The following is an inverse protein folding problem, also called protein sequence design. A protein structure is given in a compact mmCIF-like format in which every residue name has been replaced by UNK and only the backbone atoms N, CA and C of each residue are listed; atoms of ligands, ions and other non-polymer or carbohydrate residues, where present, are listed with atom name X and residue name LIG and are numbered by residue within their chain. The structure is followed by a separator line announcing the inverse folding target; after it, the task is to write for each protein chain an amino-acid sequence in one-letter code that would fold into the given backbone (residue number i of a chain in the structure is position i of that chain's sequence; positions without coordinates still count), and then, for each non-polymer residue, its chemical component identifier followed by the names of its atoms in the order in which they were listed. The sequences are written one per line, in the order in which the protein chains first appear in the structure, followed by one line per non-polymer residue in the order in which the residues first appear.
data_IF_145370861756
#
_entry.id   IF_145370861756
#
_cell.length_a   1.000
_cell.length_b   1.000
_cell.length_c   1.000
_cell.angle_alpha   90.00
_cell.angle_beta   90.00
_cell.angle_gamma   90.00
#
_symmetry.space_group_name_H-M   'P 1'
#
loop_
_entity.id
_entity.type
_entity.pdbx_description
1 polymer ?
#
# COMPACT_ATOMS: atom_id res chain seq x y z
N UNK A 1 43.43 -13.71 52.84
CA UNK A 1 42.23 -12.74 52.76
C UNK A 1 42.10 -12.64 51.39
N UNK A 2 40.38 -13.50 51.18
CA UNK A 2 38.95 -12.92 51.28
C UNK A 2 38.88 -12.77 49.78
N UNK A 3 38.47 -14.01 48.80
CA UNK A 3 36.52 -14.18 49.35
C UNK A 3 35.71 -13.65 47.43
N UNK A 4 35.27 -14.34 47.11
CA UNK A 4 34.73 -14.55 45.75
C UNK A 4 33.88 -13.90 45.15
N UNK A 5 34.48 -13.16 44.38
CA UNK A 5 33.32 -11.71 43.44
C UNK A 5 32.10 -12.37 42.78
N UNK A 6 31.05 -11.33 43.78
CA UNK A 6 29.99 -11.39 43.59
C UNK A 6 29.15 -11.52 41.85
N UNK A 7 28.36 -13.25 41.24
CA UNK A 7 27.81 -12.91 40.11
C UNK A 7 26.33 -12.81 40.68
N UNK A 8 26.29 -11.22 39.77
CA UNK A 8 25.07 -10.56 40.16
C UNK A 8 23.69 -11.21 39.50
N UNK A 9 22.82 -11.41 40.01
CA UNK A 9 21.29 -11.99 39.29
C UNK A 9 21.03 -11.01 38.02
N UNK A 10 20.78 -12.29 36.97
CA UNK A 10 19.70 -11.58 36.03
C UNK A 10 18.37 -12.14 35.89
N UNK A 11 17.50 -11.84 36.41
CA UNK A 11 16.03 -12.04 36.15
C UNK A 11 15.58 -11.67 34.56
N UNK A 12 14.92 -12.88 34.56
CA UNK A 12 14.69 -13.00 32.69
C UNK A 12 13.14 -12.29 33.16
N UNK A 13 13.02 -10.52 32.71
CA UNK A 13 11.38 -10.01 32.40
C UNK A 13 10.33 -10.75 31.74
N UNK A 14 9.88 -11.72 31.59
CA UNK A 14 8.56 -12.22 31.11
C UNK A 14 7.84 -10.93 30.73
N UNK A 15 8.16 -10.49 29.79
CA UNK A 15 6.98 -9.71 29.17
C UNK A 15 6.05 -10.23 28.04
N UNK A 16 4.83 -10.84 28.86
CA UNK A 16 3.79 -11.50 28.11
C UNK A 16 3.32 -10.27 27.35
N UNK A 17 3.71 -9.96 26.07
CA UNK A 17 2.80 -9.08 24.77
C UNK A 17 1.69 -9.64 25.02
N UNK A 18 0.20 -9.88 25.65
CA UNK A 18 -0.87 -10.11 25.56
C UNK A 18 -1.52 -9.17 23.75
N UNK A 19 -1.18 -9.83 22.74
CA UNK A 19 -1.57 -9.19 21.16
C UNK A 19 -3.41 -9.44 21.28
N UNK A 20 -3.78 -8.05 21.91
CA UNK A 20 -5.15 -7.95 21.74
C UNK A 20 -5.12 -7.48 20.42
N UNK A 21 -4.97 -7.98 19.59
CA UNK A 21 -5.13 -8.29 18.13
C UNK A 21 -6.93 -7.52 17.98
N UNK A 22 -7.32 -6.57 18.58
CA UNK A 22 -8.07 -5.60 18.01
C UNK A 22 -8.49 -5.64 16.57
N UNK A 23 -8.92 -6.75 15.73
CA UNK A 23 -9.49 -6.71 14.46
C UNK A 23 -10.65 -5.56 14.53
N UNK A 24 -10.42 -4.27 13.66
CA UNK A 24 -11.22 -3.73 13.70
C UNK A 24 -12.16 -4.25 12.55
N UNK A 25 -13.27 -5.14 12.59
CA UNK A 25 -13.89 -5.21 11.65
C UNK A 25 -14.28 -4.10 10.82
N UNK A 26 -13.89 -3.36 9.87
CA UNK A 26 -14.94 -2.53 9.14
C UNK A 26 -15.80 -3.54 8.76
N UNK A 27 -17.05 -3.69 9.11
CA UNK A 27 -18.16 -4.41 8.26
C UNK A 27 -18.37 -2.99 7.94
N UNK A 28 -18.30 -3.08 6.39
CA UNK A 28 -19.53 -1.95 5.98
C UNK A 28 -20.18 -3.49 5.48
N UNK A 29 -21.14 -3.46 6.34
CA UNK A 29 -22.46 -4.01 6.15
C UNK A 29 -22.92 -3.05 4.77
N UNK A 30 -23.40 -3.64 3.51
CA UNK A 30 -24.15 -2.83 2.88
C UNK A 30 -25.20 -4.35 2.09
N UNK A 31 -25.73 -4.82 2.83
CA UNK A 31 -26.64 -5.56 2.35
C UNK A 31 -28.09 -5.31 2.23
N UNK A 32 -28.33 -4.36 0.64
CA UNK A 32 -29.65 -5.43 0.07
C UNK A 32 -30.00 -4.19 -0.88
N UNK A 33 -30.24 -5.56 -2.12
CA UNK A 33 -30.72 -5.04 -3.00
C UNK A 33 -31.04 -4.32 -4.60
N UNK A 34 -30.59 -4.43 -5.57
CA UNK A 34 -30.90 -3.63 -6.89
C UNK A 34 -29.84 -3.10 -7.46
N UNK A 35 -29.47 -3.27 -8.91
CA UNK A 35 -28.47 -2.54 -9.60
C UNK A 35 -27.49 -1.79 -9.50
N UNK A 36 -26.48 -2.29 -8.55
CA UNK A 36 -25.18 -1.81 -8.88
C UNK A 36 -24.83 -1.51 -10.41
N UNK A 37 -25.50 -0.27 -10.98
CA UNK A 37 -24.48 0.38 -11.59
C UNK A 37 -23.35 0.53 -11.19
N UNK A 38 -22.30 0.15 -11.45
CA UNK A 38 -21.01 0.20 -11.04
C UNK A 38 -20.50 0.99 -11.75
N UNK A 39 -20.56 2.48 -10.80
CA UNK A 39 -19.93 3.89 -11.63
C UNK A 39 -18.84 3.00 -12.96
N UNK A 40 -19.17 3.63 -13.94
CA UNK A 40 -17.79 3.00 -14.75
C UNK A 40 -17.06 4.43 -14.55
N UNK A 41 -16.02 4.38 -13.40
CA UNK A 41 -15.18 5.36 -12.75
C UNK A 41 -13.69 5.24 -14.25
N UNK A 42 -13.94 5.67 -14.99
CA UNK A 42 -12.87 6.19 -15.92
C UNK A 42 -11.57 5.65 -15.02
N UNK A 43 -10.42 5.20 -15.38
CA UNK A 43 -9.09 5.09 -14.88
C UNK A 43 -9.03 6.49 -14.47
N UNK A 44 -9.11 7.25 -15.36
CA UNK A 44 -8.63 8.93 -15.11
C UNK A 44 -9.33 9.61 -14.29
N UNK A 45 -10.76 9.32 -13.80
CA UNK A 45 -11.66 9.97 -12.68
C UNK A 45 -11.21 9.34 -11.10
N UNK A 46 -10.86 7.78 -11.29
CA UNK A 46 -9.97 7.35 -10.00
C UNK A 46 -8.84 8.28 -9.52
N UNK A 47 -8.12 7.81 -10.83
CA UNK A 47 -6.71 8.65 -10.29
C UNK A 47 -6.45 9.80 -10.00
N UNK A 48 -7.35 11.29 -10.56
CA UNK A 48 -7.51 12.40 -10.32
C UNK A 48 -8.59 12.26 -9.15
N UNK A 49 -9.57 11.59 -8.63
CA UNK A 49 -10.17 11.82 -7.09
C UNK A 49 -8.93 11.03 -6.31
N UNK A 50 -8.38 10.23 -6.48
CA UNK A 50 -7.92 9.42 -5.26
C UNK A 50 -5.82 9.60 -5.49
N UNK A 51 -5.54 10.60 -6.20
CA UNK A 51 -4.20 11.00 -6.94
C UNK A 51 -2.89 11.11 -5.22
N UNK A 52 -3.43 11.64 -4.33
CA UNK A 52 -2.52 12.10 -2.98
C UNK A 52 -2.61 11.11 -2.42
N UNK A 53 -3.96 9.96 -2.38
CA UNK A 53 -4.03 8.58 -1.48
C UNK A 53 -2.81 7.25 -2.63
N UNK A 54 -3.15 7.32 -3.71
CA UNK A 54 -2.07 7.28 -4.92
C UNK A 54 -0.60 7.22 -4.29
N UNK A 55 -0.43 8.48 -4.53
CA UNK A 55 0.99 8.48 -4.42
C UNK A 55 1.46 8.39 -2.64
N UNK A 56 0.46 8.64 -2.12
CA UNK A 56 0.88 8.10 -0.14
C UNK A 56 1.50 6.49 -0.51
N UNK A 57 0.58 5.63 -0.76
CA UNK A 57 0.52 4.59 -0.90
C UNK A 57 1.85 3.83 -1.92
N UNK A 58 1.89 4.39 -2.85
CA UNK A 58 3.39 4.47 -4.01
C UNK A 58 4.31 4.98 -2.86
N UNK A 59 4.54 5.45 -2.01
CA UNK A 59 5.59 6.14 -1.64
C UNK A 59 6.29 5.01 -0.48
N UNK A 60 4.83 4.21 0.57
CA UNK A 60 4.78 3.34 0.76
C UNK A 60 5.41 1.54 0.85
N UNK A 61 4.91 1.89 -0.41
CA UNK A 61 5.30 0.37 -1.56
C UNK A 61 4.07 -0.46 -1.05
N UNK A 62 2.61 0.16 -1.19
CA UNK A 62 1.31 -0.59 -0.85
C UNK A 62 0.57 0.40 -0.16
N UNK A 63 -0.87 -0.28 -0.01
CA UNK A 63 -2.32 0.13 0.10
C UNK A 63 -3.24 0.10 -0.96
N UNK A 64 -4.61 0.37 -0.11
CA UNK A 64 -5.75 -0.30 -0.92
C UNK A 64 -6.10 0.70 -2.12
N UNK A 65 -5.27 2.28 -2.39
CA UNK A 65 -5.55 2.97 -3.70
C UNK A 65 -4.68 2.47 -4.77
N UNK A 66 -3.43 2.21 -4.30
CA UNK A 66 -2.60 1.16 -4.74
C UNK A 66 -2.80 0.09 -5.71
N UNK A 67 -3.59 -0.87 -4.70
CA UNK A 67 -4.31 -2.18 -5.07
C UNK A 67 -5.54 -2.05 -6.00
N UNK A 68 -5.85 -1.06 -6.11
CA UNK A 68 -7.24 -0.65 -6.51
C UNK A 68 -6.52 -0.08 -8.15
N UNK A 69 -5.27 0.84 -8.14
CA UNK A 69 -5.18 1.69 -9.30
C UNK A 69 -4.73 -0.07 -10.06
N UNK A 70 -3.80 -0.81 -9.50
CA UNK A 70 -3.67 -2.13 -10.14
C UNK A 70 -4.29 -2.95 -10.75
N UNK A 71 -5.50 -2.64 -10.08
CA UNK A 71 -6.34 -3.63 -10.80
C UNK A 71 -7.25 -2.86 -12.16
N UNK A 72 -7.55 -2.07 -11.62
CA UNK A 72 -7.48 -0.94 -12.98
C UNK A 72 -6.99 -0.70 -14.07
N UNK A 73 -5.27 -1.04 -14.04
CA UNK A 73 -4.99 -1.07 -14.71
C UNK A 73 -4.22 -2.54 -15.33
N UNK A 74 -5.04 -3.99 -15.05
CA UNK A 74 -5.23 -5.45 -14.93
C UNK A 74 -4.03 -5.90 -14.80
N UNK A 75 -3.21 -4.97 -13.72
CA UNK A 75 -2.25 -6.10 -12.89
C UNK A 75 -2.47 -7.08 -12.68
N UNK A 76 -1.53 -8.35 -13.06
CA UNK A 76 -2.27 -9.41 -11.91
C UNK A 76 -1.39 -9.46 -10.53
N UNK A 77 -0.28 -8.92 -10.68
CA UNK A 77 0.06 -9.65 -9.36
C UNK A 77 0.72 -7.83 -8.89
N UNK A 78 -0.42 -7.73 -7.52
CA UNK A 78 -0.50 -6.10 -7.23
C UNK A 78 0.84 -6.10 -6.45
N UNK A 79 1.90 -6.76 -5.61
CA UNK A 79 3.03 -6.81 -4.97
C UNK A 79 4.18 -6.56 -5.25
N UNK A 80 3.98 -6.87 -7.00
CA UNK A 80 5.15 -6.98 -7.87
C UNK A 80 4.93 -5.07 -8.05
N UNK A 81 3.46 -5.19 -8.74
CA UNK A 81 3.36 -3.64 -9.12
C UNK A 81 3.65 -2.49 -7.84
N UNK A 82 3.01 -2.79 -6.84
CA UNK A 82 3.54 -1.97 -5.64
C UNK A 82 4.74 -1.57 -5.45
N UNK A 83 5.75 -2.57 -5.65
CA UNK A 83 6.90 -2.56 -5.26
C UNK A 83 7.59 -1.77 -6.66
N UNK A 84 7.32 -1.81 -7.75
CA UNK A 84 7.84 -1.02 -8.74
C UNK A 84 7.46 0.20 -8.70
N UNK A 85 6.52 0.62 -7.91
CA UNK A 85 5.76 1.83 -8.48
C UNK A 85 6.74 2.85 -6.79
N UNK A 86 6.98 2.06 -6.15
CA UNK A 86 7.90 2.72 -5.09
C UNK A 86 9.06 2.67 -6.03
N UNK A 87 9.61 2.02 -6.34
CA UNK A 87 11.01 2.09 -6.86
C UNK A 87 11.47 2.70 -8.20
N UNK A 88 10.40 3.22 -9.08
CA UNK A 88 10.02 4.52 -9.38
C UNK A 88 9.44 5.45 -9.27
N UNK A 89 9.14 5.79 -8.37
CA UNK A 89 8.10 6.58 -7.51
C UNK A 89 8.64 8.41 -8.35
N UNK A 90 9.56 8.64 -8.08
CA UNK A 90 10.32 10.00 -8.30
C UNK A 90 9.91 10.33 -10.29
N UNK A 91 9.72 8.63 -10.81
CA UNK A 91 9.83 8.81 -11.87
C UNK A 91 7.93 9.17 -12.58
N UNK A 92 7.24 8.55 -11.81
CA UNK A 92 6.12 8.57 -11.49
C UNK A 92 5.21 10.13 -11.18
N UNK A 93 5.66 10.56 -9.66
CA UNK A 93 5.19 11.53 -9.85
C UNK A 93 6.28 13.16 -9.57
N UNK A 94 7.18 13.19 -9.83
CA UNK A 94 7.57 14.16 -10.25
C UNK A 94 7.09 15.10 -10.99
N UNK A 95 7.24 16.86 -10.82
CA UNK A 95 6.68 17.53 -11.66
C UNK A 95 5.44 17.35 -12.40
N UNK A 96 4.59 16.61 -11.55
CA UNK A 96 2.89 15.84 -12.36
C UNK A 96 2.38 17.40 -11.71
N UNK A 97 1.81 17.90 -13.62
CA UNK A 97 0.86 19.04 -13.27
C UNK A 97 -0.68 18.57 -12.73
N UNK A 98 -0.99 17.48 -14.31
CA UNK A 98 -1.90 16.48 -13.86
C UNK A 98 -1.87 15.58 -13.19
N UNK A 99 -2.86 15.20 -12.78
CA UNK A 99 -2.81 13.31 -11.56
C UNK A 99 -2.79 12.60 -12.87
N UNK A 100 -4.15 12.59 -13.79
CA UNK A 100 -4.23 11.77 -15.20
C UNK A 100 -2.83 11.22 -15.83
N UNK A 101 -1.64 12.23 -16.28
CA UNK A 101 -0.44 12.26 -16.51
C UNK A 101 0.33 10.64 -16.00
N UNK A 102 0.16 10.33 -14.58
CA UNK A 102 0.83 9.08 -14.03
C UNK A 102 0.65 7.90 -14.97
N UNK A 103 -1.03 7.89 -15.21
CA UNK A 103 -1.33 6.48 -16.16
C UNK A 103 -0.37 6.59 -17.21
N UNK A 104 -0.27 7.34 -18.35
CA UNK A 104 0.98 6.84 -19.25
C UNK A 104 2.01 7.10 -18.80
N UNK A 105 3.10 7.73 -17.28
CA UNK A 105 4.33 7.05 -16.62
C UNK A 105 3.96 5.37 -16.31
N UNK A 106 2.86 5.32 -15.58
CA UNK A 106 3.49 4.07 -15.07
C UNK A 106 3.03 2.94 -16.18
N UNK A 107 2.58 3.52 -17.01
CA UNK A 107 2.31 2.32 -18.71
C UNK A 107 4.24 1.99 -19.29
N UNK A 108 4.75 3.44 -19.25
CA UNK A 108 5.95 3.45 -19.36
C UNK A 108 6.46 2.63 -18.92
N UNK A 109 7.02 3.19 -17.79
CA UNK A 109 7.69 2.43 -16.30
C UNK A 109 7.25 0.80 -16.66
N UNK A 110 6.23 0.08 -16.28
CA UNK A 110 6.08 -1.35 -16.43
C UNK A 110 6.13 -1.79 -17.35
N UNK A 111 6.07 -1.07 -18.88
CA UNK A 111 6.02 -2.21 -20.09
C UNK A 111 7.98 -2.45 -20.92
N UNK A 112 8.26 -1.46 -19.86
CA UNK A 112 9.90 -1.29 -19.83
C UNK A 112 10.62 -2.59 -19.20
N UNK A 113 10.16 -3.52 -18.17
CA UNK A 113 10.23 -5.10 -17.91
C UNK A 113 10.00 -5.77 -18.89
N UNK A 114 9.37 -5.87 -20.00
CA UNK A 114 8.80 -6.63 -21.13
C UNK A 114 9.98 -6.94 -21.96
N UNK A 115 11.01 -6.26 -21.76
CA UNK A 115 12.31 -7.01 -22.69
C UNK A 115 13.45 -7.21 -22.56
#
# INVERSE_FOLDING_TARGET
MNMPNKILVILPVLFSLSACSAFTEFSSSTSDTVDAVTPDVTLNEFVNKRYVAIRHDAANGGGENLDALAQLLGAKDKVAFAKKMKANFNMVFKGINNPSEIIARIETQMILDKA
#
